data_IF_512957369136
#
_entry.id   IF_512957369136
#
_cell.length_a   1.000
_cell.length_b   1.000
_cell.length_c   1.000
_cell.angle_alpha   90.00
_cell.angle_beta   90.00
_cell.angle_gamma   90.00
#
_symmetry.space_group_name_H-M   'P 1'
#
loop_
_entity.id
_entity.type
_entity.pdbx_description
1 polymer ?
#
# COMPACT_ATOMS: atom_id res chain seq x y z
N UNK A 1 -18.67 -3.99 -33.25
CA UNK A 1 -18.19 -2.47 -32.66
C UNK A 1 -18.10 -2.81 -31.65
N UNK A 2 -18.81 -3.08 -30.61
CA UNK A 2 -19.12 -3.06 -29.29
C UNK A 2 -17.48 -4.19 -28.63
N UNK A 3 -17.21 -5.28 -29.35
CA UNK A 3 -16.18 -6.23 -29.00
C UNK A 3 -14.72 -5.50 -28.93
N UNK A 4 -14.61 -4.64 -30.06
CA UNK A 4 -13.18 -4.17 -30.26
C UNK A 4 -13.30 -3.29 -29.56
N UNK A 5 -14.10 -2.08 -29.25
CA UNK A 5 -14.28 -1.14 -28.01
C UNK A 5 -13.78 -1.84 -26.82
N UNK A 6 -14.64 -3.12 -26.36
CA UNK A 6 -14.32 -3.66 -25.36
C UNK A 6 -13.08 -4.31 -24.87
N UNK A 7 -12.05 -5.25 -26.40
CA UNK A 7 -10.96 -5.26 -25.80
C UNK A 7 -9.89 -4.02 -25.58
N UNK A 8 -10.30 -2.94 -26.47
CA UNK A 8 -9.54 -1.86 -26.40
C UNK A 8 -9.24 -1.19 -24.82
N UNK A 9 -10.58 -0.85 -24.07
CA UNK A 9 -10.86 -0.62 -22.81
C UNK A 9 -10.00 -1.66 -22.26
N UNK A 10 -9.81 -3.10 -21.95
CA UNK A 10 -9.28 -4.04 -21.17
C UNK A 10 -7.66 -4.07 -21.60
N UNK A 11 -7.26 -3.63 -22.57
CA UNK A 11 -6.11 -3.52 -23.11
C UNK A 11 -5.78 -1.86 -22.28
N UNK A 12 -6.08 -0.97 -22.36
CA UNK A 12 -5.48 0.13 -21.96
C UNK A 12 -5.74 0.21 -20.19
N UNK A 13 -6.55 -0.78 -19.72
CA UNK A 13 -6.65 -1.71 -18.18
C UNK A 13 -5.14 -1.43 -18.41
N UNK A 14 -4.67 -2.84 -18.99
CA UNK A 14 -3.24 -3.00 -18.30
C UNK A 14 -1.91 -2.29 -18.81
N UNK A 15 -2.52 -1.25 -19.53
CA UNK A 15 -1.18 -0.31 -19.96
C UNK A 15 -1.15 0.35 -18.25
N UNK A 16 -1.77 0.87 -17.77
CA UNK A 16 -2.00 1.29 -16.63
C UNK A 16 -1.54 0.60 -15.78
N UNK A 17 -1.75 -0.36 -15.64
CA UNK A 17 -1.05 -1.19 -14.40
C UNK A 17 0.43 -1.45 -14.41
N UNK A 18 0.75 -2.16 -15.92
CA UNK A 18 1.91 -1.15 -16.20
C UNK A 18 2.65 -0.13 -15.26
N UNK A 19 1.80 1.21 -15.96
CA UNK A 19 2.55 2.46 -15.46
C UNK A 19 3.07 2.21 -13.63
N UNK A 20 1.61 1.69 -13.18
CA UNK A 20 1.85 1.89 -11.78
C UNK A 20 3.03 1.23 -11.18
N UNK A 21 3.21 -0.04 -12.07
CA UNK A 21 4.41 -1.10 -11.36
C UNK A 21 5.30 -0.22 -11.54
N UNK A 22 5.97 0.20 -12.97
CA UNK A 22 7.05 0.56 -13.34
C UNK A 22 7.14 2.14 -12.37
N UNK A 23 6.61 2.97 -11.83
CA UNK A 23 6.59 4.27 -11.35
C UNK A 23 6.25 3.98 -9.92
N UNK A 24 5.42 3.15 -9.43
CA UNK A 24 5.36 2.48 -7.81
C UNK A 24 6.14 1.69 -7.53
N UNK A 25 6.56 0.49 -8.13
CA UNK A 25 6.88 -0.62 -7.76
C UNK A 25 8.03 -0.86 -8.15
N UNK A 26 9.25 0.43 -8.98
CA UNK A 26 10.77 -0.27 -9.47
C UNK A 26 10.95 -1.58 -10.55
N UNK A 27 9.88 -1.11 -11.38
CA UNK A 27 9.65 -2.51 -13.05
C UNK A 27 11.14 -1.44 -13.74
N UNK A 28 10.83 -0.27 -13.89
CA UNK A 28 11.70 0.56 -14.83
C UNK A 28 13.02 0.68 -14.48
N UNK A 29 13.66 0.33 -12.63
CA UNK A 29 14.55 0.55 -12.10
C UNK A 29 15.09 -0.83 -11.22
N UNK A 30 15.20 -1.77 -12.28
CA UNK A 30 16.02 -3.11 -11.30
C UNK A 30 16.99 -3.07 -10.45
N UNK A 31 16.97 -3.48 -9.57
CA UNK A 31 18.10 -3.46 -8.25
C UNK A 31 19.34 -4.30 -7.92
N UNK A 32 18.86 -5.36 -8.66
CA UNK A 32 19.62 -6.38 -8.70
C UNK A 32 20.91 -6.36 -10.31
N UNK A 33 22.43 -7.11 -10.57
CA UNK A 33 22.84 -7.20 -11.74
C UNK A 33 22.36 -8.65 -12.22
N UNK A 34 21.86 -9.58 -11.33
CA UNK A 34 21.23 -10.78 -11.88
C UNK A 34 19.67 -11.20 -12.20
N UNK A 35 19.49 -11.48 -13.63
CA UNK A 35 18.40 -11.47 -13.74
C UNK A 35 17.40 -12.63 -13.04
N UNK A 36 17.56 -13.56 -12.61
CA UNK A 36 17.18 -13.82 -12.17
C UNK A 36 16.61 -13.59 -10.42
N UNK A 37 17.51 -13.27 -10.30
CA UNK A 37 17.07 -12.05 -8.51
C UNK A 37 16.01 -10.58 -8.82
N UNK A 38 16.43 -10.42 -9.93
CA UNK A 38 15.31 -9.65 -10.56
C UNK A 38 13.64 -10.12 -10.94
N UNK A 39 14.04 -11.33 -11.77
CA UNK A 39 12.66 -12.17 -11.92
C UNK A 39 11.66 -11.94 -10.18
N UNK A 40 12.89 -12.42 -9.03
CA UNK A 40 11.95 -12.53 -8.06
C UNK A 40 11.38 -11.27 -7.41
N UNK A 41 12.31 -10.12 -8.47
CA UNK A 41 12.34 -8.81 -7.08
C UNK A 41 10.75 -8.53 -7.71
N UNK A 42 10.58 -8.42 -9.29
CA UNK A 42 9.40 -8.63 -10.08
C UNK A 42 7.80 -9.39 -9.46
N UNK A 43 8.44 -10.45 -9.13
CA UNK A 43 7.48 -11.42 -8.42
C UNK A 43 6.43 -10.64 -6.99
N UNK A 44 7.78 -10.38 -6.74
CA UNK A 44 7.14 -10.01 -4.87
C UNK A 44 7.08 -8.91 -5.25
N UNK A 45 7.09 -7.56 -5.93
CA UNK A 45 6.60 -6.50 -5.99
C UNK A 45 5.17 -6.67 -6.40
N UNK A 46 4.91 -7.41 -7.37
CA UNK A 46 3.23 -7.45 -7.59
C UNK A 46 2.66 -7.95 -6.83
N UNK A 47 3.14 -8.72 -5.98
CA UNK A 47 2.29 -9.90 -4.96
C UNK A 47 2.45 -8.08 -3.77
N UNK A 48 2.97 -7.10 -4.06
CA UNK A 48 2.93 -6.13 -3.07
C UNK A 48 1.97 -5.06 -3.71
N UNK A 49 2.31 -5.17 -5.09
CA UNK A 49 0.80 -4.23 -5.14
C UNK A 49 -0.52 -4.73 -5.07
N UNK A 50 -0.76 -6.13 -5.51
CA UNK A 50 -1.74 -6.74 -5.17
C UNK A 50 -2.54 -6.53 -3.75
N UNK A 51 -1.57 -6.57 -2.83
CA UNK A 51 -1.98 -6.28 -1.25
C UNK A 51 -2.27 -4.90 -0.77
N UNK A 52 -1.57 -4.02 -1.91
CA UNK A 52 -1.61 -2.79 -1.68
C UNK A 52 -2.80 -2.18 -1.73
N UNK A 53 -2.84 -2.72 -3.25
CA UNK A 53 -4.66 -2.38 -3.92
C UNK A 53 -5.92 -2.85 -3.01
N UNK A 54 -5.97 -4.03 -2.57
CA UNK A 54 -6.60 -4.56 -1.92
C UNK A 54 -6.72 -3.80 -0.43
N UNK A 55 -5.76 -3.58 0.02
CA UNK A 55 -6.01 -2.59 1.76
C UNK A 55 -6.44 -1.31 1.00
N UNK A 56 -6.10 -0.78 0.13
CA UNK A 56 -6.69 0.84 -0.02
C UNK A 56 -8.44 0.34 -0.31
N UNK A 57 -8.60 -0.54 -0.84
CA UNK A 57 -10.34 -0.75 -1.20
C UNK A 57 -10.64 -0.93 -0.18
N UNK A 58 -10.06 -1.66 1.07
CA UNK A 58 -10.92 -2.00 2.32
C UNK A 58 -11.08 -0.55 3.47
N UNK A 59 -10.19 -0.25 3.66
CA UNK A 59 -9.95 1.20 4.35
C UNK A 59 -10.37 2.39 4.25
N UNK A 60 -10.90 3.50 5.02
CA UNK A 60 -11.36 4.38 4.85
C UNK A 60 -10.70 5.29 4.43
N UNK A 61 -9.58 5.43 3.58
CA UNK A 61 -8.58 6.11 3.11
C UNK A 61 -8.74 7.48 3.46
N UNK A 62 -9.47 8.29 3.14
CA UNK A 62 -9.81 9.73 3.59
C UNK A 62 -9.32 9.79 5.38
N UNK A 63 -9.57 9.07 6.13
CA UNK A 63 -9.02 8.85 7.07
C UNK A 63 -7.71 8.94 7.85
N UNK A 64 -7.38 8.52 6.62
CA UNK A 64 -5.83 8.53 6.68
C UNK A 64 -5.04 9.44 5.86
N UNK A 65 -5.56 10.03 5.69
CA UNK A 65 -5.33 11.51 4.77
C UNK A 65 -4.23 10.70 3.72
N UNK A 66 -5.23 9.75 2.67
CA UNK A 66 -5.15 9.60 1.42
C UNK A 66 -6.16 9.24 0.54
N UNK A 67 -6.19 9.50 -1.10
CA UNK A 67 -7.07 9.18 -1.91
C UNK A 67 -6.95 7.90 -2.36
N UNK A 68 -8.08 7.38 -3.09
CA UNK A 68 -7.88 6.37 -4.19
C UNK A 68 -7.00 6.46 -5.11
N UNK A 69 -6.81 7.41 -5.30
CA UNK A 69 -5.72 7.67 -6.23
C UNK A 69 -3.96 7.78 -5.30
N UNK A 70 -4.12 7.70 -4.67
CA UNK A 70 -2.57 8.01 -3.85
C UNK A 70 -1.89 6.76 -4.59
N UNK A 71 -0.60 7.30 -4.65
CA UNK A 71 0.77 6.09 -4.70
C UNK A 71 1.05 5.59 -3.76
N UNK A 72 1.39 4.62 -4.11
CA UNK A 72 2.61 3.34 -2.99
C UNK A 72 3.17 4.04 -1.87
N UNK A 73 4.39 5.13 -2.60
CA UNK A 73 5.05 6.03 -1.43
C UNK A 73 4.24 6.33 -0.28
N UNK A 74 3.41 7.36 -1.37
CA UNK A 74 2.47 7.90 0.20
C UNK A 74 1.74 6.70 0.96
N UNK A 75 0.80 5.86 0.28
CA UNK A 75 0.67 5.11 1.10
C UNK A 75 1.58 4.54 2.26
N UNK A 76 2.88 4.48 1.72
CA UNK A 76 3.87 3.81 2.74
C UNK A 76 3.77 5.07 4.03
N UNK A 77 4.30 6.19 3.35
CA UNK A 77 4.60 7.20 4.33
C UNK A 77 3.67 7.63 5.31
N UNK A 78 2.19 7.83 4.83
CA UNK A 78 0.77 7.94 5.54
C UNK A 78 0.18 6.82 6.74
N UNK A 79 0.19 5.96 5.86
CA UNK A 79 -0.31 4.49 6.53
C UNK A 79 0.31 3.61 7.37
N UNK A 80 1.93 2.89 6.67
CA UNK A 80 2.48 2.37 7.48
C UNK A 80 3.75 2.61 8.20
N UNK A 81 4.37 3.94 7.70
CA UNK A 81 5.38 4.14 8.78
C UNK A 81 5.02 5.55 9.34
N UNK A 82 4.17 5.02 10.63
CA UNK A 82 3.50 6.11 11.49
C UNK A 82 4.38 5.41 12.76
N UNK A 83 5.10 6.57 13.52
CA UNK A 83 5.87 6.39 14.71
C UNK A 83 5.08 5.86 16.02
N UNK A 84 5.55 5.15 16.76
CA UNK A 84 4.83 4.44 17.68
C UNK A 84 6.32 3.80 18.91
N UNK A 85 5.31 3.18 20.06
CA UNK A 85 6.70 3.03 20.90
C UNK A 85 5.99 2.61 22.06
N UNK A 86 6.07 0.94 22.50
CA UNK A 86 5.10 0.43 23.54
C UNK A 86 5.82 0.91 24.54
N UNK A 87 4.99 0.87 25.72
CA UNK A 87 5.64 2.16 26.80
C UNK A 87 4.58 0.77 28.05
N UNK A 88 5.22 0.01 29.04
CA UNK A 88 4.48 -0.06 30.11
C UNK A 88 4.08 0.99 31.35
N UNK A 89 3.10 1.03 31.11
CA UNK A 89 2.29 1.79 32.18
C UNK A 89 1.50 0.72 33.47
N UNK A 90 1.98 1.09 34.41
CA UNK A 90 1.61 0.00 35.69
C UNK A 90 1.83 -1.52 35.50
N UNK A 91 0.46 -2.13 34.88
CA UNK A 91 0.58 -3.54 34.95
C UNK A 91 0.38 -4.24 32.83
N UNK A 92 -0.06 -3.08 32.44
CA UNK A 92 -0.31 -2.83 30.99
C UNK A 92 0.98 -2.43 30.41
N UNK A 93 0.57 -3.23 28.95
CA UNK A 93 1.81 -3.17 27.73
C UNK A 93 1.25 -2.29 26.97
N UNK A 94 0.82 -1.00 26.64
CA UNK A 94 0.46 0.05 25.45
C UNK A 94 1.19 0.23 24.53
N UNK A 95 0.58 0.19 23.18
CA UNK A 95 1.10 0.61 22.18
C UNK A 95 1.13 2.77 22.24
N UNK A 96 2.11 3.24 22.50
CA UNK A 96 1.99 4.79 22.32
C UNK A 96 2.47 5.11 20.94
N UNK A 97 1.05 5.84 19.59
CA UNK A 97 1.14 6.18 18.87
C UNK A 97 1.22 7.59 18.21
N UNK A 98 2.81 8.23 18.12
CA UNK A 98 2.69 9.53 17.75
C UNK A 98 2.11 9.93 16.58
N UNK A 99 0.92 10.46 16.61
CA UNK A 99 0.52 10.75 15.07
C UNK A 99 -0.56 11.11 15.81
N UNK A 100 -0.97 12.87 14.93
CA UNK A 100 -2.58 13.66 15.43
C UNK A 100 -3.42 13.05 14.70
N UNK A 101 -2.94 11.95 13.89
CA UNK A 101 -4.00 11.25 13.29
C UNK A 101 -5.10 10.42 14.00
N UNK A 102 -6.24 10.67 14.59
CA UNK A 102 -7.15 10.01 15.53
C UNK A 102 -7.82 9.19 15.15
N UNK A 103 -7.76 8.68 13.50
CA UNK A 103 -7.92 7.45 13.06
C UNK A 103 -6.95 5.91 13.43
N UNK A 104 -6.17 6.47 13.65
CA UNK A 104 -5.09 5.45 14.35
C UNK A 104 -5.54 4.81 15.83
N UNK A 105 -6.02 5.77 16.49
CA UNK A 105 -6.45 4.98 17.95
C UNK A 105 -8.00 4.45 17.73
N UNK A 106 -8.42 4.60 17.20
CA UNK A 106 -9.53 3.39 16.44
C UNK A 106 -8.92 1.81 16.70
N UNK A 107 -7.89 2.39 15.24
CA UNK A 107 -7.85 0.91 14.31
C UNK A 107 -7.09 -0.24 15.49
N UNK A 108 -5.89 0.28 16.47
CA UNK A 108 -5.62 -0.54 17.71
C UNK A 108 -6.43 -0.49 19.06
N UNK A 109 -6.95 -0.60 18.87
CA UNK A 109 -8.16 -0.96 20.22
C UNK A 109 -8.80 -2.25 20.62
N UNK A 110 -7.94 -2.54 21.34
CA UNK A 110 -8.27 -4.18 21.31
C UNK A 110 -8.73 -4.18 22.41
N UNK A 111 -10.15 -5.53 22.28
CA UNK A 111 -11.05 -5.49 22.88
C UNK A 111 -11.10 -5.89 24.29
N UNK A 112 -10.26 -5.33 25.05
CA UNK A 112 -9.91 -5.33 26.15
C UNK A 112 -9.06 -3.90 27.09
N UNK A 113 -10.47 -3.51 26.95
CA UNK A 113 -10.71 -1.67 27.93
C UNK A 113 -12.50 -2.13 28.11
#
# INVERSE_FOLDING_TARGET
MRDIVEFYNMRGGKERVFDDMNNGFGWDRLPKSFMAENTVFLLLTALIRNFYKAIMQRIEVKKFGLKETSRIKTFVFKFISVPAKWIKTARQCVLNIYTDNHAYAEAFKTSSG
#
